data_IF_045394542655
#
_entry.id   IF_045394542655
#
_cell.length_a   1.000
_cell.length_b   1.000
_cell.length_c   1.000
_cell.angle_alpha   90.00
_cell.angle_beta   90.00
_cell.angle_gamma   90.00
#
_symmetry.space_group_name_H-M   'P 1'
#
loop_
_entity.id
_entity.type
_entity.pdbx_description
1 polymer ?
#
# COMPACT_ATOMS: atom_id res chain seq x y z
N UNK A 1 -16.81 9.94 0.07
CA UNK A 1 -16.29 9.36 0.84
C UNK A 1 -15.21 8.00 0.91
N UNK A 2 -14.50 7.92 1.58
CA UNK A 2 -13.96 6.78 1.63
C UNK A 2 -14.17 5.41 1.96
N UNK A 3 -14.26 4.60 1.00
CA UNK A 3 -14.40 2.94 1.40
C UNK A 3 -13.77 2.64 2.62
N UNK A 4 -14.49 2.05 3.76
CA UNK A 4 -14.17 0.89 4.65
C UNK A 4 -13.52 0.16 4.23
N UNK A 5 -12.69 -0.20 4.02
CA UNK A 5 -11.91 -1.18 3.28
C UNK A 5 -10.50 -0.73 3.94
N UNK A 6 -9.79 -1.76 4.21
CA UNK A 6 -8.37 -1.71 5.05
C UNK A 6 -7.42 -2.48 3.76
N UNK A 7 -6.09 -2.38 2.96
CA UNK A 7 -5.44 -3.00 2.22
C UNK A 7 -4.15 -2.94 2.88
N UNK A 8 -3.59 -4.11 2.50
CA UNK A 8 -2.02 -4.27 2.79
C UNK A 8 -1.78 -5.23 1.64
N UNK A 9 -0.35 -5.37 1.75
CA UNK A 9 0.26 -6.50 0.44
C UNK A 9 1.61 -7.27 1.43
N UNK A 10 1.48 -8.37 0.88
CA UNK A 10 2.39 -9.14 1.48
C UNK A 10 2.42 -10.34 0.19
N UNK A 11 4.08 -9.83 -0.20
CA UNK A 11 4.30 -10.86 -1.82
C UNK A 11 5.20 -11.73 -0.91
N UNK A 12 5.65 -12.60 -2.02
CA UNK A 12 7.13 -13.88 -1.76
C UNK A 12 6.44 -15.05 -1.08
N UNK A 13 5.49 -15.12 -0.24
CA UNK A 13 4.80 -16.55 -0.28
C UNK A 13 5.11 -16.98 1.36
N UNK A 14 6.11 -16.49 2.15
CA UNK A 14 6.34 -16.60 3.39
C UNK A 14 5.45 -16.33 4.69
N UNK A 15 5.32 -16.56 5.64
CA UNK A 15 4.68 -16.64 6.90
C UNK A 15 4.94 -15.11 7.16
N UNK A 16 3.49 -14.46 7.36
CA UNK A 16 3.73 -13.06 8.27
C UNK A 16 3.93 -13.53 9.41
N UNK A 17 5.35 -12.71 9.90
CA UNK A 17 6.14 -12.33 11.48
C UNK A 17 4.70 -12.27 12.42
N UNK A 18 5.09 -13.21 13.54
CA UNK A 18 3.94 -13.18 14.56
C UNK A 18 4.08 -11.73 15.23
N UNK A 19 5.08 -11.04 15.19
CA UNK A 19 5.05 -9.29 15.66
C UNK A 19 4.13 -8.26 14.91
N UNK A 20 3.97 -8.66 13.30
CA UNK A 20 3.47 -8.14 12.40
C UNK A 20 1.86 -8.75 12.70
N UNK A 21 1.96 -9.60 12.74
CA UNK A 21 0.06 -10.27 13.04
C UNK A 21 -0.35 -9.33 14.32
N UNK A 22 0.48 -8.89 15.19
CA UNK A 22 -0.37 -8.51 16.35
C UNK A 22 -0.14 -6.78 15.82
N UNK A 23 0.51 -6.70 15.76
CA UNK A 23 -0.11 -5.01 14.48
C UNK A 23 -1.57 -5.17 14.10
N UNK A 24 -1.64 -5.83 13.15
CA UNK A 24 -2.76 -5.72 12.12
C UNK A 24 -4.04 -6.34 12.57
N UNK A 25 -3.90 -7.22 14.00
CA UNK A 25 -4.56 -7.45 15.22
C UNK A 25 -5.57 -6.06 15.40
N UNK A 26 -4.71 -4.92 15.66
CA UNK A 26 -5.18 -3.85 16.17
C UNK A 26 -5.85 -3.41 15.19
N UNK A 27 -5.93 -3.55 14.05
CA UNK A 27 -6.84 -2.57 12.47
C UNK A 27 -7.81 -3.61 12.81
N UNK A 28 -8.50 -4.51 13.58
CA UNK A 28 -9.75 -5.45 13.58
C UNK A 28 -10.15 -5.03 15.03
N UNK A 29 -9.44 -5.22 15.96
CA UNK A 29 -10.11 -4.49 16.94
C UNK A 29 -10.84 -3.27 17.04
N UNK A 30 -10.19 -1.78 16.20
CA UNK A 30 -10.31 -0.63 16.02
C UNK A 30 -11.84 -0.53 15.53
N UNK A 31 -11.52 -1.27 14.59
CA UNK A 31 -12.58 -0.93 12.78
C UNK A 31 -12.67 -2.57 12.62
N UNK A 32 -13.90 -2.66 13.43
CA UNK A 32 -14.28 -4.29 13.42
C UNK A 32 -15.02 -4.73 11.79
N UNK A 33 -16.30 -3.15 11.37
CA UNK A 33 -17.17 -3.29 10.93
C UNK A 33 -16.17 -3.01 9.47
N UNK A 34 -14.85 -2.89 9.10
CA UNK A 34 -14.10 -2.84 7.87
C UNK A 34 -13.59 -4.10 7.46
N UNK A 35 -13.86 -3.83 6.16
CA UNK A 35 -13.10 -5.29 5.21
C UNK A 35 -11.79 -5.05 5.30
N UNK A 36 -11.01 -6.00 5.31
CA UNK A 36 -9.55 -6.04 5.25
C UNK A 36 -9.50 -7.35 3.89
N UNK A 37 -8.46 -6.76 3.12
CA UNK A 37 -7.87 -7.08 2.06
C UNK A 37 -6.59 -7.13 1.77
N UNK A 38 -5.72 -8.27 1.78
CA UNK A 38 -4.58 -8.66 1.38
C UNK A 38 -4.14 -8.83 0.11
N UNK A 39 -2.85 -8.32 -0.35
CA UNK A 39 -2.84 -8.35 -2.07
C UNK A 39 -1.22 -9.05 -2.01
N UNK A 40 -1.50 -10.11 -2.48
CA UNK A 40 -0.20 -11.20 -3.07
C UNK A 40 -0.82 -11.67 -4.26
N UNK A 41 0.09 -12.93 -4.39
CA UNK A 41 0.49 -13.30 -5.55
C UNK A 41 -1.09 -14.07 -6.19
N UNK A 42 -1.91 -14.38 -5.48
CA UNK A 42 -2.85 -15.15 -5.79
C UNK A 42 -4.62 -14.01 -5.80
N UNK A 43 -4.03 -12.90 -5.88
CA UNK A 43 -4.61 -12.02 -6.28
C UNK A 43 -5.02 -10.39 -7.18
N UNK A 44 -3.31 -10.65 -7.37
CA UNK A 44 -2.50 -9.24 -8.15
C UNK A 44 -1.78 -10.07 -9.13
N UNK A 45 -2.04 -10.11 -10.30
CA UNK A 45 -0.95 -10.73 -11.27
C UNK A 45 -0.08 -9.57 -12.02
N UNK A 46 0.93 -10.11 -11.47
CA UNK A 46 2.46 -9.52 -11.68
C UNK A 46 2.75 -9.25 -13.02
N UNK A 47 2.29 -10.01 -13.82
CA UNK A 47 2.55 -10.23 -15.37
C UNK A 47 1.81 -9.29 -16.04
N UNK A 48 0.55 -8.77 -15.64
CA UNK A 48 0.07 -7.63 -16.08
C UNK A 48 0.45 -5.96 -15.49
N UNK A 49 1.48 -6.53 -14.22
CA UNK A 49 1.56 -5.00 -14.09
C UNK A 49 3.18 -4.59 -14.76
N UNK A 50 3.15 -2.90 -14.52
CA UNK A 50 4.94 -2.59 -15.35
C UNK A 50 6.16 -2.55 -15.26
N UNK A 51 6.62 -2.64 -16.28
CA UNK A 51 8.34 -2.99 -16.23
C UNK A 51 8.74 -2.95 -14.70
N UNK A 52 8.81 -2.12 -13.78
CA UNK A 52 9.39 -2.01 -13.02
C UNK A 52 8.98 -2.77 -11.57
N UNK A 53 7.45 -3.09 -11.30
CA UNK A 53 7.00 -4.37 -10.78
C UNK A 53 7.38 -5.61 -10.93
N UNK A 54 7.36 -6.05 -12.56
CA UNK A 54 7.70 -7.55 -12.57
C UNK A 54 9.82 -7.06 -12.38
N UNK A 55 10.25 -6.96 -12.56
CA UNK A 55 11.66 -6.57 -12.47
C UNK A 55 12.13 -6.98 -10.78
N UNK A 56 11.38 -5.69 -9.88
CA UNK A 56 11.12 -5.75 -8.42
C UNK A 56 10.82 -6.99 -7.89
N UNK A 57 10.21 -7.43 -8.67
CA UNK A 57 9.63 -8.97 -8.10
C UNK A 57 10.74 -9.94 -8.31
N UNK A 58 11.07 -10.01 -9.36
CA UNK A 58 12.01 -11.27 -9.63
C UNK A 58 13.43 -10.79 -9.23
N UNK A 59 13.37 -9.78 -8.91
CA UNK A 59 15.06 -9.45 -7.94
C UNK A 59 14.60 -9.68 -6.62
N UNK A 60 12.83 -10.10 -6.28
CA UNK A 60 12.65 -10.48 -4.63
C UNK A 60 12.45 -8.88 -3.66
N UNK A 61 12.56 -8.01 -4.27
CA UNK A 61 12.44 -6.64 -3.57
C UNK A 61 10.72 -6.68 -3.57
N UNK A 62 10.38 -6.70 -2.15
CA UNK A 62 8.83 -7.06 -2.34
C UNK A 62 8.23 -5.54 -1.91
N UNK A 63 9.26 -4.69 -1.15
CA UNK A 63 8.65 -3.63 -0.68
C UNK A 63 8.30 -2.41 -1.96
N UNK A 64 9.15 -2.80 -2.71
CA UNK A 64 9.12 -1.79 -3.74
C UNK A 64 7.33 -2.52 -4.60
N UNK A 65 7.85 -3.79 -5.05
CA UNK A 65 6.05 -4.10 -5.42
C UNK A 65 5.09 -3.79 -4.72
N UNK A 66 4.96 -3.34 -3.13
CA UNK A 66 4.35 -3.42 -2.45
C UNK A 66 3.65 -1.30 -3.02
N UNK A 67 5.11 -0.75 -3.10
CA UNK A 67 4.74 0.51 -3.63
C UNK A 67 4.15 1.07 -4.76
N UNK A 68 3.55 0.01 -5.66
CA UNK A 68 3.00 0.05 -6.37
C UNK A 68 1.64 -0.51 -6.58
N UNK A 69 1.11 -1.53 -5.55
CA UNK A 69 0.40 -2.44 -5.50
C UNK A 69 -0.79 -1.61 -4.43
N UNK A 70 -0.12 -0.63 -3.45
CA UNK A 70 -1.02 0.37 -2.63
C UNK A 70 -1.45 1.31 -3.55
N UNK A 71 -0.98 1.56 -4.45
CA UNK A 71 -1.23 2.92 -5.44
C UNK A 71 -2.69 2.50 -6.08
N UNK A 72 -2.49 1.35 -6.74
CA UNK A 72 -3.17 0.46 -7.70
C UNK A 72 -4.74 0.21 -6.85
N UNK A 73 -4.34 -0.73 -5.49
CA UNK A 73 -5.41 -0.85 -5.15
C UNK A 73 -6.52 0.12 -4.30
N UNK A 74 -5.74 1.13 -3.80
CA UNK A 74 -6.69 2.32 -3.87
C UNK A 74 -7.25 3.44 -5.36
N UNK A 75 -6.70 3.17 -5.86
CA UNK A 75 -7.03 3.47 -7.40
C UNK A 75 -8.62 2.64 -7.89
N UNK A 76 -8.13 1.43 -7.48
CA UNK A 76 -9.62 0.29 -8.22
C UNK A 76 -10.46 0.43 -7.00
N UNK A 77 -9.96 0.91 -5.61
CA UNK A 77 -11.29 0.39 -4.44
C UNK A 77 -11.47 1.63 -3.96
N UNK A 78 -10.74 2.51 -3.85
CA UNK A 78 -10.17 3.56 -2.83
C UNK A 78 -10.16 2.62 -1.73
N UNK A 79 -10.38 3.64 0.10
CA UNK A 79 -9.86 3.32 0.82
C UNK A 79 -8.38 3.12 1.63
N UNK A 80 -8.44 2.55 2.32
CA UNK A 80 -6.63 2.72 3.36
C UNK A 80 -5.74 1.99 2.71
N UNK A 81 -4.72 2.33 2.91
CA UNK A 81 -3.76 1.30 3.06
C UNK A 81 -2.96 1.17 4.25
N UNK A 82 -2.17 0.28 4.21
CA UNK A 82 -1.33 0.61 5.96
C UNK A 82 -0.07 -0.32 5.19
N UNK A 83 1.00 -0.48 5.69
CA UNK A 83 2.39 -1.55 5.88
C UNK A 83 2.25 -1.83 6.94
N UNK A 84 1.80 -3.03 7.01
CA UNK A 84 2.24 -4.25 7.96
C UNK A 84 2.88 -4.03 9.12
N UNK A 85 3.80 -3.05 9.61
CA UNK A 85 4.11 -2.68 10.96
C UNK A 85 3.44 -1.66 11.28
N UNK A 86 2.41 -1.09 11.11
CA UNK A 86 1.13 -0.03 11.64
C UNK A 86 0.63 -0.63 12.60
N UNK A 87 0.66 0.27 13.91
CA UNK A 87 -0.57 0.06 14.83
C UNK A 87 -1.34 1.02 14.62
N UNK A 88 -2.59 0.33 15.01
CA UNK A 88 -3.88 1.40 14.74
C UNK A 88 -4.31 1.55 16.41
N UNK A 89 -4.16 2.78 16.83
CA UNK A 89 -4.35 3.25 17.99
C UNK A 89 -5.94 3.74 17.80
N UNK A 90 -6.50 4.27 17.21
CA UNK A 90 -7.98 4.96 17.30
C UNK A 90 -8.87 4.53 15.60
N UNK A 91 -9.79 4.66 16.05
CA UNK A 91 -10.89 3.95 14.58
C UNK A 91 -10.72 5.47 13.29
N UNK A 92 -10.22 5.09 12.15
CA UNK A 92 -10.26 5.72 11.46
C UNK A 92 -11.44 6.73 10.47
N UNK A 93 -12.61 6.37 11.12
CA UNK A 93 -13.53 6.72 10.95
C UNK A 93 -14.02 7.93 10.39
N UNK A 94 -13.42 9.49 11.12
CA UNK A 94 -13.45 10.58 11.10
C UNK A 94 -12.92 10.85 10.35
N UNK A 95 -11.87 10.53 9.48
CA UNK A 95 -11.15 10.30 8.39
C UNK A 95 -11.70 10.51 6.77
N UNK A 96 -12.81 9.49 6.78
CA UNK A 96 -13.47 9.28 5.74
C UNK A 96 -14.64 10.05 5.24
N UNK A 97 -14.63 11.28 5.60
CA UNK A 97 -15.31 11.98 5.00
C UNK A 97 -14.24 13.00 3.73
N UNK A 98 -13.09 12.60 3.87
CA UNK A 98 -12.29 13.60 3.15
C UNK A 98 -12.21 12.82 1.76
N UNK A 99 -11.49 13.57 1.03
CA UNK A 99 -11.54 12.81 -0.66
C UNK A 99 -10.19 12.40 -0.66
N UNK A 100 -9.57 12.65 0.09
CA UNK A 100 -7.87 11.79 0.64
C UNK A 100 -7.30 12.21 1.48
N UNK A 101 -6.45 11.38 2.21
CA UNK A 101 -5.72 11.77 3.50
C UNK A 101 -4.29 11.12 2.78
N UNK A 102 -3.17 11.56 3.87
CA UNK A 102 -1.35 10.60 3.62
C UNK A 102 -1.32 11.09 5.21
N UNK A 103 -0.42 10.11 5.72
CA UNK A 103 0.04 9.90 7.37
C UNK A 103 1.51 10.97 6.61
N UNK A 104 1.97 11.61 8.40
CA UNK A 104 3.34 12.22 8.17
C UNK A 104 4.14 11.53 9.10
N UNK A 105 5.20 11.09 8.74
CA UNK A 105 6.52 10.67 9.18
C UNK A 105 7.06 11.54 10.34
N UNK A 106 6.58 11.47 11.71
CA UNK A 106 7.67 12.38 12.36
C UNK A 106 9.32 12.19 12.24
N UNK A 107 9.81 11.21 12.02
CA UNK A 107 11.39 11.19 12.04
C UNK A 107 11.63 11.78 10.58
N UNK A 108 11.18 12.07 9.59
CA UNK A 108 11.25 12.42 8.58
C UNK A 108 11.23 14.04 7.72
N UNK A 109 10.92 14.68 9.30
CA UNK A 109 10.83 16.46 9.48
C UNK A 109 9.15 16.62 8.79
N UNK A 110 8.32 15.46 9.34
CA UNK A 110 7.03 15.72 9.07
C UNK A 110 6.79 15.43 7.26
N UNK A 111 7.61 14.60 6.96
CA UNK A 111 7.24 14.86 5.50
C UNK A 111 6.38 13.50 5.42
N UNK A 112 5.66 13.71 4.09
CA UNK A 112 4.36 13.06 3.94
C UNK A 112 4.83 11.20 3.45
N UNK A 113 4.20 9.95 4.13
CA UNK A 113 4.59 8.81 4.33
C UNK A 113 3.59 7.88 3.55
N UNK A 114 4.49 6.96 2.76
CA UNK A 114 3.43 6.00 2.22
C UNK A 114 2.96 5.41 3.32
N UNK A 115 3.52 4.92 4.08
CA UNK A 115 2.58 3.58 4.80
C UNK A 115 1.16 3.57 6.03
N UNK A 116 0.74 5.03 5.38
CA UNK A 116 -0.58 5.17 5.81
C UNK A 116 -1.16 6.00 5.44
N UNK A 117 -2.02 6.02 4.48
CA UNK A 117 -2.66 6.79 3.14
C UNK A 117 -4.27 6.29 2.81
N UNK A 118 -5.44 7.03 2.46
CA UNK A 118 -6.88 7.11 2.22
C UNK A 118 -6.96 7.67 1.15
N UNK A 119 -7.79 7.46 0.57
CA UNK A 119 -8.58 8.11 -0.90
C UNK A 119 -10.16 7.33 -1.19
N UNK A 120 -10.60 7.83 -1.71
CA UNK A 120 -12.39 7.91 -2.31
C UNK A 120 -11.13 6.93 -3.85
N UNK A 121 -12.15 5.69 -4.38
CA UNK A 121 -12.06 5.26 -5.95
C UNK A 121 -11.48 6.39 -6.93
N UNK A 122 -10.55 6.05 -8.29
CA UNK A 122 -10.35 6.53 -9.16
C UNK A 122 -9.39 7.98 -8.45
N UNK A 123 -9.05 8.42 -7.50
CA UNK A 123 -8.46 9.59 -7.16
C UNK A 123 -7.47 9.94 -7.97
N UNK A 124 -7.20 11.45 -8.66
CA UNK A 124 -6.20 11.88 -9.22
C UNK A 124 -5.30 11.82 -9.11
N UNK A 125 -4.76 11.97 -7.77
CA UNK A 125 -3.64 12.23 -6.97
C UNK A 125 -2.60 10.87 -7.40
N UNK A 126 -3.55 9.94 -6.56
CA UNK A 126 -3.05 7.89 -7.09
C UNK A 126 -2.56 7.61 -8.61
N UNK A 127 -3.32 8.02 -9.32
CA UNK A 127 -3.43 8.04 -11.08
C UNK A 127 -2.28 9.06 -11.06
N UNK A 128 -1.81 9.84 -11.04
CA UNK A 128 -1.09 10.35 -11.43
C UNK A 128 0.62 10.15 -10.85
N UNK A 129 0.55 9.15 -9.52
CA UNK A 129 1.64 8.73 -8.99
C UNK A 129 1.84 7.18 -9.71
N UNK A 130 0.51 6.60 -10.01
CA UNK A 130 0.55 5.33 -10.93
C UNK A 130 1.44 5.32 -12.06
N UNK A 131 0.75 6.69 -12.84
CA UNK A 131 1.21 6.80 -14.05
C UNK A 131 2.95 6.83 -14.42
N UNK A 132 3.48 7.67 -13.38
CA UNK A 132 5.10 7.77 -13.10
C UNK A 132 5.79 5.92 -13.37
N UNK A 133 5.34 4.97 -13.65
CA UNK A 133 5.43 3.94 -13.19
C UNK A 133 5.60 3.47 -14.87
N UNK A 134 4.13 3.90 -15.63
CA UNK A 134 4.60 3.49 -16.96
C UNK A 134 6.20 3.58 -17.92
N UNK A 135 6.99 4.63 -17.05
CA UNK A 135 8.47 4.88 -17.67
C UNK A 135 9.59 4.95 -16.79
N UNK A 136 9.31 4.17 -15.96
CA UNK A 136 10.85 3.89 -15.04
C UNK A 136 10.80 2.25 -14.93
N UNK A 137 12.71 1.88 -15.15
CA UNK A 137 12.96 0.60 -14.82
C UNK A 137 13.17 0.64 -12.82
N UNK A 138 13.14 -0.66 -12.51
CA UNK A 138 13.64 -1.19 -11.38
C UNK A 138 15.11 -0.96 -11.22
N UNK A 139 15.39 -1.33 -12.54
CA UNK A 139 17.21 -1.43 -12.74
C UNK A 139 17.45 -0.11 -13.40
N UNK A 140 18.58 0.41 -12.73
CA UNK A 140 19.39 1.54 -13.53
C UNK A 140 20.14 1.21 -14.39
N UNK A 141 20.50 2.01 -15.36
CA UNK A 141 21.32 1.33 -16.68
C UNK A 141 22.37 0.78 -16.40
N UNK A 142 23.32 0.67 -14.89
CA UNK A 142 24.54 0.21 -14.75
C UNK A 142 24.04 -1.26 -13.84
N UNK A 143 22.72 -1.35 -13.92
CA UNK A 143 22.14 -2.89 -13.25
C UNK A 143 22.28 -2.25 -11.95
N UNK A 144 22.54 -1.29 -10.77
CA UNK A 144 21.91 -1.16 -9.71
C UNK A 144 20.44 -0.91 -9.51
N UNK A 145 19.88 -1.10 -8.59
CA UNK A 145 18.54 -0.30 -8.07
C UNK A 145 18.71 0.68 -6.76
N UNK A 146 17.41 1.23 -6.85
CA UNK A 146 17.75 2.02 -5.10
C UNK A 146 17.02 1.26 -4.41
#
# INVERSE_FOLDING_TARGET
>A
MIPKIIHYCWFGGNPIPNDLISYMQTWREMMPDWKIIEWNETNFDISQSPLYVQEAYHARKFAFVSDYVRLWALEQYGGVYFDTDIEVLKPFDSLLDNKAFIGLEESLAHLPGTCVMGCEAQCNWVKDMLALYGNISFFKADGTWD
#
